data_IF_884177551566
#
_entry.id   IF_884177551566
#
_cell.length_a   1.000
_cell.length_b   1.000
_cell.length_c   1.000
_cell.angle_alpha   90.00
_cell.angle_beta   90.00
_cell.angle_gamma   90.00
#
_symmetry.space_group_name_H-M   'P 1'
#
loop_
_entity.id
_entity.type
_entity.pdbx_description
1 polymer ?
#
# COMPACT_ATOMS: atom_id res chain seq x y z
N UNK A 1 -13.16 5.45 -64.06
CA UNK A 1 -13.96 4.71 -62.43
C UNK A 1 -13.22 4.14 -61.61
N UNK A 2 -12.08 3.22 -62.24
CA UNK A 2 -11.01 2.96 -60.97
C UNK A 2 -9.80 3.48 -60.10
N UNK A 3 -9.60 5.07 -60.79
CA UNK A 3 -8.75 5.85 -59.97
C UNK A 3 -9.63 6.55 -59.12
N UNK A 4 -10.92 6.51 -59.13
CA UNK A 4 -11.31 7.25 -57.19
C UNK A 4 -12.07 6.27 -56.60
N UNK A 5 -12.04 4.95 -57.14
CA UNK A 5 -12.36 4.22 -55.59
C UNK A 5 -10.99 3.94 -55.02
N UNK A 6 -9.40 4.33 -55.75
CA UNK A 6 -8.83 3.76 -54.73
C UNK A 6 -8.84 5.28 -53.92
N UNK A 7 -8.46 6.27 -53.95
CA UNK A 7 -8.62 6.95 -53.30
C UNK A 7 -9.64 7.42 -52.32
N UNK A 8 -10.58 7.07 -52.16
CA UNK A 8 -11.76 6.78 -50.86
C UNK A 8 -11.28 5.62 -49.91
N UNK A 9 -10.85 4.73 -50.42
CA UNK A 9 -10.22 3.56 -49.55
C UNK A 9 -8.79 3.85 -48.74
N UNK A 10 -8.21 4.45 -49.45
CA UNK A 10 -6.47 4.71 -48.70
C UNK A 10 -7.02 6.18 -47.34
N UNK A 11 -7.91 6.66 -47.85
CA UNK A 11 -8.06 7.99 -47.21
C UNK A 11 -8.84 7.03 -46.01
N UNK A 12 -9.43 5.97 -46.27
CA UNK A 12 -10.22 5.39 -44.71
C UNK A 12 -9.19 4.89 -43.67
N UNK A 13 -7.54 4.21 -44.60
CA UNK A 13 -6.90 3.73 -43.74
C UNK A 13 -6.24 4.60 -43.41
N UNK A 14 -5.95 5.53 -43.94
CA UNK A 14 -4.97 6.41 -43.81
C UNK A 14 -5.37 6.97 -41.82
N UNK A 15 -6.95 7.34 -42.31
CA UNK A 15 -7.74 7.77 -40.91
C UNK A 15 -7.70 6.43 -39.89
N UNK A 16 -7.98 5.48 -39.89
CA UNK A 16 -7.96 4.39 -39.24
C UNK A 16 -6.20 3.95 -38.77
N UNK A 17 -5.22 4.56 -39.49
CA UNK A 17 -3.95 4.27 -38.92
C UNK A 17 -3.58 5.47 -37.99
N UNK A 18 -3.83 6.56 -38.47
CA UNK A 18 -3.91 7.85 -37.34
C UNK A 18 -4.27 7.58 -35.81
N UNK A 19 -5.48 6.97 -35.63
CA UNK A 19 -5.87 6.47 -34.73
C UNK A 19 -5.67 5.02 -33.87
N UNK A 20 -4.83 4.34 -34.82
CA UNK A 20 -4.22 3.38 -34.45
C UNK A 20 -2.27 3.84 -33.39
N UNK A 21 -2.50 4.87 -34.68
CA UNK A 21 -0.88 5.36 -34.23
C UNK A 21 -0.63 6.15 -32.87
N UNK A 22 -1.98 6.99 -32.10
CA UNK A 22 -2.24 7.36 -31.06
C UNK A 22 -2.07 6.96 -29.98
N UNK A 23 -2.57 5.69 -29.71
CA UNK A 23 -2.75 4.92 -28.74
C UNK A 23 -1.16 4.12 -28.58
N UNK A 24 -0.66 3.79 -29.79
CA UNK A 24 0.76 3.07 -29.52
C UNK A 24 1.32 3.89 -29.49
N UNK A 25 1.69 5.23 -29.83
CA UNK A 25 2.50 6.13 -29.41
C UNK A 25 2.56 6.52 -27.72
N UNK A 26 1.41 6.50 -27.20
CA UNK A 26 0.98 6.74 -25.76
C UNK A 26 1.77 5.84 -24.95
N UNK A 27 1.31 4.37 -25.28
CA UNK A 27 2.20 3.24 -25.01
C UNK A 27 3.69 3.27 -25.43
N UNK A 28 4.35 3.92 -26.07
CA UNK A 28 5.44 3.52 -26.45
C UNK A 28 6.25 4.72 -25.11
N UNK A 29 5.79 6.27 -25.25
CA UNK A 29 6.08 7.03 -24.34
C UNK A 29 5.94 6.77 -22.71
N UNK A 30 5.06 6.17 -22.54
CA UNK A 30 5.60 5.41 -21.39
C UNK A 30 6.17 4.96 -20.87
N UNK A 31 6.65 3.37 -21.61
CA UNK A 31 7.63 2.98 -22.09
C UNK A 31 8.91 3.41 -22.30
N UNK A 32 9.39 4.22 -22.81
CA UNK A 32 10.74 5.44 -23.32
C UNK A 32 11.12 6.35 -21.99
N UNK A 33 10.55 6.86 -21.17
CA UNK A 33 10.46 7.57 -20.08
C UNK A 33 11.06 6.29 -18.86
N UNK A 34 10.99 5.47 -19.00
CA UNK A 34 11.14 4.29 -18.13
C UNK A 34 12.44 4.15 -18.06
N UNK A 35 13.50 4.28 -19.23
CA UNK A 35 14.60 4.23 -19.53
C UNK A 35 15.65 4.70 -19.80
N UNK A 36 15.76 5.72 -18.72
CA UNK A 36 17.15 6.49 -18.55
C UNK A 36 17.82 5.92 -17.77
N UNK A 37 18.81 5.16 -17.47
CA UNK A 37 19.51 5.11 -16.82
C UNK A 37 20.77 6.99 -16.74
N UNK A 38 20.97 6.97 -15.27
CA UNK A 38 21.67 8.26 -14.96
C UNK A 38 20.82 9.41 -14.30
N UNK A 39 19.92 8.61 -13.10
CA UNK A 39 18.98 9.93 -11.72
C UNK A 39 20.10 10.26 -10.84
N UNK A 40 20.77 11.69 -11.14
CA UNK A 40 20.97 12.30 -9.64
C UNK A 40 20.12 11.47 -8.20
N UNK A 41 21.27 11.94 -7.11
CA UNK A 41 19.89 11.59 -5.77
C UNK A 41 19.11 12.61 -5.83
N UNK A 42 17.89 11.99 -6.31
CA UNK A 42 16.39 12.85 -6.44
C UNK A 42 16.18 13.52 -4.63
N UNK A 43 15.82 14.93 -4.88
CA UNK A 43 15.86 15.48 -3.28
C UNK A 43 14.25 14.56 -2.52
N UNK A 44 14.27 14.73 -1.40
CA UNK A 44 13.70 13.91 -0.17
C UNK A 44 12.56 14.63 -0.67
N UNK A 45 11.42 13.81 -0.89
CA UNK A 45 9.99 13.97 -1.02
C UNK A 45 9.58 15.17 -0.31
N UNK A 46 10.19 14.94 0.82
CA UNK A 46 9.30 16.37 2.03
C UNK A 46 10.42 17.88 1.56
N UNK A 47 11.35 17.65 0.93
CA UNK A 47 12.45 19.17 0.70
C UNK A 47 11.47 19.52 -0.51
N UNK A 48 11.09 18.76 -1.53
CA UNK A 48 10.14 18.99 -2.34
C UNK A 48 9.05 19.81 -2.03
N UNK A 49 8.41 19.07 -1.21
CA UNK A 49 6.97 19.81 -0.77
C UNK A 49 7.42 21.16 0.32
N UNK A 50 8.15 21.19 0.56
CA UNK A 50 8.21 21.99 1.45
C UNK A 50 8.99 23.87 0.15
N UNK A 51 9.31 22.86 -0.61
CA UNK A 51 9.56 24.00 -1.72
C UNK A 51 8.64 24.36 -2.62
N UNK A 52 7.34 23.74 -2.75
CA UNK A 52 6.28 24.32 -2.89
C UNK A 52 5.11 24.81 -2.17
N UNK A 53 6.05 25.24 -0.70
CA UNK A 53 5.08 26.11 0.16
C UNK A 53 4.05 24.58 1.22
N UNK A 54 3.84 23.95 0.66
CA UNK A 54 3.44 22.89 1.93
C UNK A 54 4.43 22.72 3.31
N UNK A 55 3.85 23.43 4.16
CA UNK A 55 4.25 22.72 5.35
C UNK A 55 4.16 21.37 6.11
N UNK A 56 5.19 20.55 5.89
CA UNK A 56 5.02 18.99 6.22
C UNK A 56 6.16 19.06 7.58
N UNK A 57 5.39 18.86 8.65
CA UNK A 57 6.11 18.15 9.80
C UNK A 57 6.63 17.14 9.48
N UNK A 58 8.20 16.10 9.79
CA UNK A 58 8.39 15.18 9.69
C UNK A 58 7.59 14.02 10.72
N UNK A 59 6.65 13.24 9.98
CA UNK A 59 5.92 12.45 11.34
C UNK A 59 6.86 11.54 11.65
N UNK A 60 6.22 10.83 13.03
CA UNK A 60 7.32 9.91 13.63
C UNK A 60 6.32 8.75 13.87
N UNK A 61 6.90 7.61 13.38
CA UNK A 61 6.56 6.45 14.09
C UNK A 61 6.58 6.15 15.65
N UNK A 62 5.51 5.75 16.14
CA UNK A 62 5.76 5.67 17.58
C UNK A 62 4.81 4.39 17.54
N UNK A 63 5.68 3.89 18.72
CA UNK A 63 5.29 2.62 19.03
C UNK A 63 4.79 2.78 20.99
N UNK A 64 3.67 2.24 20.76
CA UNK A 64 2.80 2.53 22.72
C UNK A 64 2.95 1.09 23.03
N UNK A 65 2.73 0.74 24.46
CA UNK A 65 2.59 -0.08 25.26
C UNK A 65 1.87 0.10 26.18
N UNK A 66 0.66 -0.85 26.58
CA UNK A 66 -0.64 -0.61 27.46
C UNK A 66 -0.22 -0.13 28.92
N UNK A 67 0.69 -0.03 29.25
CA UNK A 67 1.56 0.66 30.37
C UNK A 67 2.06 2.11 30.16
N UNK A 68 1.60 2.73 29.24
CA UNK A 68 1.69 4.02 28.51
C UNK A 68 3.38 4.36 28.23
N UNK A 69 4.14 3.17 28.00
CA UNK A 69 5.64 3.30 27.70
C UNK A 69 5.16 4.24 26.29
N UNK A 70 5.90 4.89 25.68
CA UNK A 70 6.07 5.84 24.00
C UNK A 70 7.25 5.72 23.84
N UNK A 71 7.37 4.76 23.14
CA UNK A 71 8.58 5.47 21.83
C UNK A 71 8.63 5.81 20.48
N UNK A 72 9.47 6.66 19.80
CA UNK A 72 9.46 7.07 18.81
C UNK A 72 10.74 6.27 17.93
N UNK A 73 10.14 5.47 17.04
CA UNK A 73 10.75 4.63 15.91
C UNK A 73 11.55 5.34 14.50
N UNK A 74 11.81 4.83 13.95
CA UNK A 74 12.64 5.72 12.42
C UNK A 74 12.12 4.69 11.83
N UNK A 75 12.93 3.60 10.67
CA UNK A 75 12.12 3.13 9.56
C UNK A 75 11.73 1.55 10.01
N UNK A 76 12.56 1.26 11.26
CA UNK A 76 12.21 -0.31 10.95
C UNK A 76 12.99 -0.64 12.77
N UNK A 77 12.21 -1.79 13.26
CA UNK A 77 12.44 -2.27 14.42
C UNK A 77 12.09 -4.15 14.78
N UNK A 78 12.77 -4.81 15.46
CA UNK A 78 12.77 -6.09 15.50
C UNK A 78 12.68 -6.45 17.02
N UNK A 79 11.48 -7.46 17.52
CA UNK A 79 11.80 -7.82 18.58
C UNK A 79 12.34 -8.88 18.54
N UNK A 80 13.41 -8.78 19.64
CA UNK A 80 14.01 -10.10 19.57
C UNK A 80 13.73 -11.03 21.14
N UNK A 81 13.34 -11.80 21.00
CA UNK A 81 13.44 -12.86 22.55
C UNK A 81 15.18 -13.03 22.88
N UNK A 82 15.23 -13.02 24.12
CA UNK A 82 16.38 -12.85 25.01
C UNK A 82 16.11 -14.68 25.83
N UNK A 83 17.20 -15.35 26.40
CA UNK A 83 16.61 -16.11 26.60
C UNK A 83 15.98 -15.66 28.43
N UNK A 84 15.21 -17.12 28.70
CA UNK A 84 14.13 -16.75 29.75
C UNK A 84 13.06 -15.99 30.24
N UNK A 85 12.46 -15.93 28.70
CA UNK A 85 10.82 -15.66 28.85
C UNK A 85 11.55 -13.64 28.68
N UNK A 86 12.12 -13.32 28.22
CA UNK A 86 12.83 -11.51 28.25
C UNK A 86 12.56 -11.43 26.67
N UNK A 87 11.94 -10.63 26.48
CA UNK A 87 12.19 -9.54 24.73
C UNK A 87 12.89 -8.17 25.08
N UNK A 88 13.09 -7.79 23.76
CA UNK A 88 13.63 -7.11 23.72
C UNK A 88 13.58 -6.22 22.23
N UNK A 89 12.88 -4.96 22.38
CA UNK A 89 13.06 -4.26 21.54
C UNK A 89 14.11 -3.99 20.54
N UNK A 90 14.70 -3.94 19.46
CA UNK A 90 15.97 -3.52 18.35
C UNK A 90 15.73 -2.85 17.53
N UNK A 91 16.21 -1.29 17.85
CA UNK A 91 15.62 -0.28 16.66
C UNK A 91 17.01 -0.26 15.05
N UNK A 92 16.41 0.23 14.48
CA UNK A 92 17.58 -0.01 13.38
C UNK A 92 19.09 1.05 13.97
N UNK A 93 18.97 1.89 15.12
CA UNK A 93 19.96 2.63 15.54
C UNK A 93 21.08 1.70 16.32
N UNK A 94 20.06 0.44 16.16
CA UNK A 94 21.40 -0.22 17.18
C UNK A 94 20.90 -0.51 19.09
N UNK A 95 19.91 0.46 19.23
CA UNK A 95 19.20 1.05 20.78
C UNK A 95 18.46 -0.47 20.92
N UNK A 96 18.74 -0.41 21.78
CA UNK A 96 17.99 -2.50 22.85
C UNK A 96 17.12 -1.40 23.75
N UNK A 97 16.13 -2.00 24.02
CA UNK A 97 14.85 -1.88 25.02
C UNK A 97 14.60 -2.85 25.61
N UNK A 98 14.20 -3.42 26.76
CA UNK A 98 13.58 -4.44 27.34
C UNK A 98 12.37 -3.94 27.36
N UNK A 99 11.52 -5.36 26.95
CA UNK A 99 10.14 -5.33 26.88
C UNK A 99 9.90 -6.23 27.79
N UNK A 100 7.97 -6.23 28.77
CA UNK A 100 7.66 -7.16 29.47
C UNK A 100 7.11 -7.93 28.83
N UNK A 101 7.21 -9.12 29.10
CA UNK A 101 5.89 -10.04 27.66
C UNK A 101 4.78 -9.90 27.45
N UNK A 102 4.27 -9.99 28.66
CA UNK A 102 2.83 -9.69 29.03
C UNK A 102 2.15 -8.55 28.17
N UNK A 103 2.92 -7.52 27.75
CA UNK A 103 2.54 -6.10 26.98
C UNK A 103 2.07 -6.76 25.78
N UNK A 104 0.67 -5.75 25.65
CA UNK A 104 0.28 -5.35 24.05
C UNK A 104 1.00 -4.32 23.43
N UNK A 105 1.16 -4.17 22.64
CA UNK A 105 2.15 -3.26 21.86
C UNK A 105 1.30 -2.42 21.02
N UNK A 106 1.50 -1.64 20.24
CA UNK A 106 0.75 -0.79 19.18
C UNK A 106 1.61 -0.04 18.34
N UNK A 107 1.95 -0.01 17.12
CA UNK A 107 2.93 0.77 15.89
C UNK A 107 2.10 1.27 15.69
N UNK A 108 2.02 2.59 15.33
CA UNK A 108 1.24 3.89 14.29
C UNK A 108 1.97 4.50 13.58
N UNK A 109 1.51 3.94 12.44
CA UNK A 109 2.70 4.39 11.45
C UNK A 109 1.67 5.99 10.49
N UNK A 110 2.42 6.76 10.72
CA UNK A 110 1.37 8.11 9.73
C UNK A 110 1.62 8.21 8.69
N UNK A 111 0.94 9.43 7.93
CA UNK A 111 0.92 9.44 7.06
C UNK A 111 2.63 10.12 6.12
N UNK A 112 2.86 9.39 5.02
CA UNK A 112 4.56 9.97 4.66
C UNK A 112 5.23 8.96 4.81
N UNK A 113 5.18 7.73 6.03
CA UNK A 113 6.13 7.22 6.82
C UNK A 113 5.31 5.39 6.22
N UNK A 114 6.57 4.70 5.93
CA UNK A 114 6.38 3.05 5.86
C UNK A 114 7.23 2.68 7.25
N UNK A 115 7.07 1.55 7.80
CA UNK A 115 8.06 0.92 8.93
C UNK A 115 8.09 -0.82 8.40
N UNK A 116 9.08 -1.09 9.00
CA UNK A 116 9.30 -2.44 8.65
C UNK A 116 9.17 -3.15 10.00
N UNK A 117 8.64 -3.92 10.57
CA UNK A 117 8.85 -4.55 11.86
C UNK A 117 8.87 -6.45 11.80
N UNK A 118 10.29 -6.95 12.45
CA UNK A 118 10.24 -7.96 12.59
C UNK A 118 9.59 -8.15 14.29
N UNK A 119 8.75 -9.37 13.82
CA UNK A 119 8.15 -10.17 15.61
C UNK A 119 9.23 -10.87 16.32
N UNK A 120 8.95 -11.54 17.11
CA UNK A 120 9.40 -12.36 17.99
C UNK A 120 9.29 -13.71 17.53
N UNK A 121 8.17 -13.82 16.66
CA UNK A 121 9.05 -15.41 15.89
C UNK A 121 9.13 -15.48 15.00
N UNK A 122 9.84 -14.17 14.62
CA UNK A 122 10.79 -13.90 12.87
C UNK A 122 10.01 -13.68 12.09
N UNK A 123 8.88 -13.51 12.17
CA UNK A 123 7.51 -13.18 11.11
C UNK A 123 8.23 -11.35 10.90
N UNK A 124 8.17 -11.04 9.81
CA UNK A 124 8.06 -9.88 8.63
C UNK A 124 6.51 -9.24 8.51
N UNK A 125 6.74 -7.88 9.08
CA UNK A 125 5.73 -7.03 8.57
C UNK A 125 5.73 -5.38 8.25
N UNK A 126 5.33 -5.25 7.18
CA UNK A 126 5.54 -4.06 6.20
C UNK A 126 4.74 -3.30 6.78
N UNK A 127 3.93 -2.09 7.33
CA UNK A 127 3.25 -1.67 7.51
C UNK A 127 3.26 0.08 6.29
N UNK A 128 2.25 0.36 5.65
CA UNK A 128 2.06 1.24 5.27
C UNK A 128 1.57 3.03 5.29
N UNK A 129 1.72 3.70 5.06
CA UNK A 129 1.39 4.84 5.31
C UNK A 129 0.13 5.02 6.09
N UNK A 130 -0.47 5.61 7.37
CA UNK A 130 -1.51 5.68 7.74
C UNK A 130 -2.04 4.59 8.19
N UNK A 131 -0.78 3.61 8.61
CA UNK A 131 -1.58 1.98 9.43
C UNK A 131 -1.09 2.46 10.81
N UNK A 132 -1.60 1.52 11.59
CA UNK A 132 -1.29 0.85 12.91
C UNK A 132 -1.64 -0.41 12.97
N UNK A 133 -0.58 -1.45 13.78
CA UNK A 133 -1.04 -2.81 14.54
C UNK A 133 -0.54 -2.30 15.59
N UNK A 134 -1.18 -3.96 16.10
CA UNK A 134 -1.34 -4.42 17.43
C UNK A 134 -1.24 -5.97 17.75
N UNK A 135 0.05 -5.90 18.53
CA UNK A 135 0.47 -7.27 19.15
C UNK A 135 0.82 -7.34 19.84
N UNK A 136 0.94 -8.39 20.70
CA UNK A 136 1.14 -8.82 21.85
C UNK A 136 2.84 -8.98 22.20
N UNK A 137 3.71 -8.40 22.69
CA UNK A 137 5.20 -8.34 22.88
C UNK A 137 5.99 -9.72 22.42
N UNK A 138 5.14 -10.68 22.89
CA UNK A 138 6.39 -12.36 22.52
C UNK A 138 4.56 -12.70 22.43
N UNK A 139 4.91 -14.41 21.41
CA UNK A 139 3.81 -15.08 21.28
C UNK A 139 4.35 -16.73 21.76
N UNK A 140 5.06 -16.68 22.75
CA UNK A 140 5.71 -17.55 23.19
C UNK A 140 4.64 -18.99 23.76
N UNK A 141 3.52 -18.40 25.07
CA UNK A 141 2.98 -19.06 25.72
C UNK A 141 1.48 -19.24 24.37
N UNK A 142 1.30 -19.01 23.08
CA UNK A 142 0.12 -18.62 22.54
C UNK A 142 -0.37 -19.90 21.69
N UNK A 143 -1.40 -20.00 21.89
CA UNK A 143 -1.61 -21.02 20.58
C UNK A 143 -2.05 -20.79 19.40
N UNK A 144 -2.60 -19.21 19.32
CA UNK A 144 -2.33 -18.52 18.33
C UNK A 144 -1.54 -17.37 18.29
N UNK A 145 -0.92 -17.33 17.31
CA UNK A 145 -0.20 -16.08 16.82
C UNK A 145 -0.77 -14.77 16.08
N UNK A 146 -1.63 -13.83 17.17
CA UNK A 146 -2.47 -12.87 16.57
C UNK A 146 -1.79 -11.50 16.84
N UNK A 147 -2.15 -11.04 15.81
CA UNK A 147 -2.08 -9.38 15.56
C UNK A 147 -2.96 -8.59 14.88
N UNK A 148 -4.00 -7.68 15.42
CA UNK A 148 -4.88 -6.62 14.89
C UNK A 148 -4.44 -5.68 13.70
N UNK A 149 -4.56 -5.00 12.49
CA UNK A 149 -4.42 -3.93 11.75
C UNK A 149 -5.30 -3.32 11.08
N UNK A 150 -5.30 -2.00 11.03
CA UNK A 150 -5.72 -0.71 10.72
C UNK A 150 -4.97 -0.36 9.63
N UNK A 151 -5.36 -0.21 8.33
CA UNK A 151 -4.27 0.08 7.65
C UNK A 151 -4.02 -0.65 6.22
N UNK A 152 -2.56 -0.42 5.75
CA UNK A 152 -2.14 -1.52 4.89
C UNK A 152 -0.94 -2.44 5.00
N UNK A 153 -0.81 -3.41 5.15
CA UNK A 153 0.60 -4.13 5.61
C UNK A 153 0.74 -5.44 4.80
N UNK A 154 2.11 -5.57 4.08
CA UNK A 154 2.46 -6.32 4.04
C UNK A 154 3.02 -7.43 5.08
N UNK A 155 2.56 -8.98 4.70
CA UNK A 155 3.34 -9.73 6.12
C UNK A 155 4.03 -10.77 5.09
N UNK A 156 5.13 -11.40 5.73
CA UNK A 156 5.66 -12.35 5.26
C UNK A 156 5.94 -13.23 6.74
N UNK A 157 4.81 -14.29 6.91
CA UNK A 157 4.80 -15.05 8.00
C UNK A 157 5.55 -16.05 8.20
N UNK A 158 6.52 -16.43 9.18
CA UNK A 158 7.16 -17.35 9.10
C UNK A 158 6.14 -18.92 9.47
N UNK A 159 6.82 -20.00 8.89
CA UNK A 159 5.82 -21.34 8.50
C UNK A 159 5.84 -21.73 10.63
N UNK A 160 4.89 -21.74 10.80
CA UNK A 160 4.57 -22.79 12.22
C UNK A 160 3.83 -23.38 12.08
N UNK A 161 3.15 -24.51 11.61
CA UNK A 161 2.24 -25.46 11.46
C UNK A 161 1.33 -25.81 12.96
N UNK A 162 2.11 -25.68 13.89
CA UNK A 162 1.49 -26.27 15.55
C UNK A 162 0.57 -24.38 15.88
N UNK A 163 1.17 -23.46 15.55
CA UNK A 163 1.02 -22.18 15.85
C UNK A 163 0.19 -21.51 14.83
N UNK A 164 -1.04 -21.53 14.57
CA UNK A 164 -1.49 -20.12 13.16
C UNK A 164 -1.41 -19.39 13.39
N UNK A 165 -1.01 -18.53 12.17
CA UNK A 165 -0.89 -16.71 12.21
C UNK A 165 -2.18 -16.16 12.30
N UNK A 166 -2.80 -15.40 12.97
CA UNK A 166 -4.29 -14.94 12.68
C UNK A 166 -3.92 -13.31 12.92
N UNK A 167 -4.52 -12.80 11.51
CA UNK A 167 -4.95 -11.08 11.44
C UNK A 167 -5.92 -10.68 11.44
N UNK A 168 -6.40 -10.28 12.66
CA UNK A 168 -7.59 -9.64 12.95
C UNK A 168 -7.78 -8.24 12.18
N UNK A 169 -8.97 -8.10 11.45
CA UNK A 169 -9.38 -6.71 11.02
C UNK A 169 -10.48 -6.33 12.24
N UNK A 170 -11.42 -4.80 11.30
CA UNK A 170 -12.27 -4.56 12.27
C UNK A 170 -13.37 -5.96 11.96
N UNK A 171 -14.55 -5.77 12.41
CA UNK A 171 -15.77 -6.34 13.12
C UNK A 171 -15.83 -7.96 12.88
N UNK A 172 -14.77 -8.22 13.91
CA UNK A 172 -15.12 -9.83 13.71
C UNK A 172 -14.29 -10.42 12.58
N UNK A 173 -13.30 -10.01 11.12
CA UNK A 173 -13.28 -10.54 10.44
C UNK A 173 -11.56 -10.92 10.32
N UNK A 174 -11.22 -11.87 10.52
CA UNK A 174 -10.49 -12.87 10.50
C UNK A 174 -9.27 -13.30 9.60
N UNK A 175 -7.82 -13.37 9.13
CA UNK A 175 -7.03 -14.23 8.19
C UNK A 175 -6.01 -15.21 8.93
N UNK A 176 -6.24 -16.07 8.93
CA UNK A 176 -5.78 -17.39 9.66
C UNK A 176 -4.88 -18.14 8.28
N UNK A 177 -3.30 -17.90 9.31
CA UNK A 177 -2.26 -18.73 8.09
C UNK A 177 -1.13 -19.74 8.98
N UNK A 178 -0.58 -20.32 7.78
CA UNK A 178 0.33 -21.00 8.66
C UNK A 178 1.90 -20.85 8.61
N UNK A 179 2.21 -19.82 7.12
CA UNK A 179 2.93 -19.71 6.72
C UNK A 179 3.18 -18.99 4.92
N UNK A 180 2.93 -17.91 5.16
CA UNK A 180 2.50 -17.19 3.95
C UNK A 180 2.73 -15.84 3.68
N UNK A 181 2.74 -15.46 2.26
CA UNK A 181 3.22 -14.04 2.52
C UNK A 181 1.32 -13.52 1.65
N UNK A 182 1.42 -12.61 1.84
CA UNK A 182 0.09 -12.03 1.74
C UNK A 182 0.15 -10.27 2.27
N UNK A 183 -0.82 -9.25 1.36
CA UNK A 183 -1.07 -8.04 1.32
C UNK A 183 -2.33 -7.90 1.82
N UNK A 184 -2.50 -7.18 2.90
CA UNK A 184 -4.09 -6.80 3.81
C UNK A 184 -4.40 -5.62 3.17
N UNK A 185 -5.40 -4.56 2.61
CA UNK A 185 -5.56 -3.07 2.28
C UNK A 185 -7.06 -3.27 3.95
N UNK A 186 -6.91 -2.66 4.56
CA UNK A 186 -7.89 -2.29 5.55
C UNK A 186 -8.13 -1.10 5.91
N UNK A 187 -8.21 0.36 5.00
CA UNK A 187 -8.06 1.54 5.70
C UNK A 187 -9.75 1.47 5.69
N UNK A 188 -10.15 2.39 6.76
CA UNK A 188 -11.43 2.48 7.18
C UNK A 188 -12.09 3.19 6.35
N UNK A 189 -11.50 3.92 5.62
CA UNK A 189 -11.73 5.25 4.75
C UNK A 189 -12.35 4.65 3.14
N UNK A 190 -11.75 3.55 2.75
CA UNK A 190 -12.43 2.59 1.61
C UNK A 190 -13.52 2.13 1.43
N UNK A 191 -13.85 1.89 2.15
CA UNK A 191 -15.62 1.39 2.26
C UNK A 191 -15.48 -0.27 1.95
N UNK A 192 -14.11 -0.69 1.72
CA UNK A 192 -14.12 -2.36 1.84
C UNK A 192 -12.60 -2.84 2.59
N UNK A 193 -12.30 -3.94 3.07
CA UNK A 193 -11.21 -4.42 3.33
C UNK A 193 -11.14 -5.60 2.08
N UNK A 194 -9.32 -5.52 1.30
CA UNK A 194 -8.90 -6.71 0.38
C UNK A 194 -7.80 -7.38 1.00
N UNK A 195 -7.32 -8.60 0.71
CA UNK A 195 -6.56 -9.29 1.07
C UNK A 195 -6.33 -10.24 -0.04
N UNK A 196 -4.83 -10.29 -0.48
CA UNK A 196 -4.44 -10.75 -1.82
C UNK A 196 -3.03 -11.97 -1.39
N UNK A 197 -3.20 -12.88 -1.62
CA UNK A 197 -2.43 -13.85 -1.18
C UNK A 197 -1.25 -14.39 -2.46
N UNK A 198 -0.51 -13.57 -1.76
CA UNK A 198 1.56 -14.17 -2.74
C UNK A 198 2.27 -15.21 -3.07
N UNK A 199 2.18 -16.16 -1.65
CA UNK A 199 2.23 -17.18 -1.39
C UNK A 199 1.74 -18.28 -0.45
N UNK A 200 1.50 -19.70 -0.42
CA UNK A 200 1.08 -20.40 0.90
C UNK A 200 -0.33 -20.49 0.65
N UNK A 201 -0.89 -20.43 1.93
CA UNK A 201 -2.62 -20.52 1.74
C UNK A 201 -3.11 -20.04 2.76
N UNK A 202 -4.43 -18.85 2.65
CA UNK A 202 -4.92 -17.98 3.82
C UNK A 202 -6.65 -19.02 3.58
N UNK A 203 -6.93 -18.76 5.21
CA UNK A 203 -8.15 -19.29 5.62
C UNK A 203 -9.01 -17.40 5.79
N UNK A 204 -9.83 -17.14 5.12
CA UNK A 204 -10.32 -16.03 5.43
C UNK A 204 -11.86 -16.46 5.88
N UNK A 205 -12.00 -15.67 7.07
CA UNK A 205 -13.38 -15.55 7.67
C UNK A 205 -13.99 -13.74 7.86
N UNK A 206 -15.36 -13.64 7.35
CA UNK A 206 -15.92 -12.46 6.91
C UNK A 206 -16.11 -11.73 8.49
N UNK A 207 -16.21 -12.69 9.41
CA UNK A 207 -17.05 -12.31 10.87
C UNK A 207 -16.85 -13.58 11.73
N UNK A 208 -16.40 -13.85 12.89
CA UNK A 208 -16.36 -14.56 14.00
C UNK A 208 -17.50 -15.40 14.26
N UNK A 209 -16.94 -16.69 13.28
CA UNK A 209 -18.02 -17.71 13.08
C UNK A 209 -18.16 -18.22 12.25
N UNK A 210 -17.95 -17.35 11.23
CA UNK A 210 -18.27 -17.30 9.56
C UNK A 210 -18.23 -18.55 8.80
N UNK A 211 -17.89 -19.38 7.97
CA UNK A 211 -17.31 -20.22 7.16
C UNK A 211 -15.83 -19.42 6.55
N UNK A 212 -15.04 -20.17 6.67
CA UNK A 212 -13.61 -19.78 6.17
C UNK A 212 -13.12 -19.94 4.63
N UNK A 213 -13.26 -18.76 3.57
CA UNK A 213 -12.69 -19.26 2.55
C UNK A 213 -11.37 -19.14 2.42
N UNK A 214 -11.23 -20.57 1.44
CA UNK A 214 -9.61 -20.65 1.05
C UNK A 214 -9.48 -20.08 0.35
N UNK A 215 -7.96 -18.81 0.50
CA UNK A 215 -7.51 -18.59 -0.81
C UNK A 215 -6.55 -19.61 -1.57
N UNK A 216 -5.77 -19.17 -2.39
CA UNK A 216 -4.78 -19.82 -3.04
C UNK A 216 -3.81 -18.64 -3.53
N UNK A 217 -2.26 -19.19 -4.08
CA UNK A 217 -1.78 -17.65 -4.75
C UNK A 217 -2.21 -17.30 -5.79
N UNK A 218 -2.38 -16.40 -6.27
CA UNK A 218 -2.78 -15.02 -7.18
C UNK A 218 -4.19 -14.68 -7.11
N UNK A 219 -4.82 -15.36 -5.60
CA UNK A 219 -6.08 -15.13 -5.22
C UNK A 219 -6.34 -13.45 -4.56
N UNK A 220 -7.85 -13.10 -4.44
CA UNK A 220 -7.77 -12.05 -3.57
C UNK A 220 -9.03 -12.08 -2.90
N UNK A 221 -9.52 -12.22 -1.90
CA UNK A 221 -10.89 -11.81 -1.53
C UNK A 221 -11.11 -10.11 -0.87
N UNK A 222 -12.52 -9.47 -1.44
CA UNK A 222 -12.78 -8.27 -0.79
C UNK A 222 -13.92 -8.05 -0.55
N UNK A 223 -13.98 -7.72 0.54
CA UNK A 223 -15.42 -7.75 1.71
C UNK A 223 -15.64 -6.32 1.83
N UNK A 224 -16.90 -5.91 1.14
CA UNK A 224 -17.72 -4.70 0.55
C UNK A 224 -17.98 -4.37 2.65
N UNK A 225 -17.55 -3.21 2.97
CA UNK A 225 -18.41 -3.22 4.67
C UNK A 225 -19.69 -2.68 4.94
N UNK A 226 -20.06 -2.17 3.31
CA UNK A 226 -21.09 -1.54 3.22
C UNK A 226 -22.47 -2.57 3.10
N UNK A 227 -22.30 -3.71 2.57
CA UNK A 227 -22.98 -4.44 1.96
C UNK A 227 -22.72 -5.78 2.88
N UNK A 228 -21.46 -6.14 3.30
CA UNK A 228 -21.07 -7.12 3.87
C UNK A 228 -20.94 -8.39 3.09
N UNK A 229 -20.58 -8.12 1.76
CA UNK A 229 -20.76 -8.89 0.73
C UNK A 229 -19.12 -9.52 0.30
N UNK A 230 -18.89 -10.93 0.11
CA UNK A 230 -17.71 -10.95 -0.47
C UNK A 230 -17.15 -11.65 -1.72
N UNK A 231 -16.07 -11.37 -2.13
CA UNK A 231 -15.94 -11.65 -3.48
C UNK A 231 -14.41 -12.09 -3.80
N UNK A 232 -14.29 -13.58 -4.19
CA UNK A 232 -12.66 -13.49 -4.65
C UNK A 232 -12.86 -13.74 -6.14
N UNK A 233 -11.57 -13.34 -6.70
CA UNK A 233 -11.29 -12.84 -7.72
C UNK A 233 -9.77 -13.27 -7.70
N UNK A 234 -9.23 -13.37 -9.38
CA UNK A 234 -7.77 -13.75 -9.85
C UNK A 234 -7.16 -11.92 -10.11
N UNK A 235 -6.06 -11.97 -9.60
CA UNK A 235 -5.39 -11.20 -9.58
C UNK A 235 -3.75 -11.59 -10.17
N UNK A 236 -3.06 -10.40 -10.46
CA UNK A 236 -1.37 -10.58 -10.23
C UNK A 236 -1.29 -10.08 -8.51
N UNK A 237 -1.09 -10.98 -7.77
CA UNK A 237 -0.54 -10.51 -6.84
C UNK A 237 0.75 -10.20 -6.61
N UNK A 238 2.01 -10.13 -7.41
CA UNK A 238 3.35 -9.50 -7.59
C UNK A 238 2.91 -7.81 -7.49
N UNK A 239 2.21 -7.05 -8.06
CA UNK A 239 1.45 -6.05 -7.70
C UNK A 239 1.37 -5.38 -6.42
N UNK A 240 0.79 -5.54 -5.66
CA UNK A 240 0.00 -5.56 -4.50
C UNK A 240 1.49 -5.42 -3.32
N UNK A 241 2.16 -6.33 -3.25
CA UNK A 241 3.22 -5.82 -2.58
C UNK A 241 4.68 -5.00 -2.96
N UNK A 242 4.54 -4.38 -4.35
CA UNK A 242 5.33 -3.56 -4.83
C UNK A 242 5.85 -2.57 -4.02
N UNK A 243 4.57 -2.17 -2.80
CA UNK A 243 4.93 -0.80 -2.57
C UNK A 243 6.13 -0.64 -1.54
N UNK A 244 6.21 -1.99 -0.90
CA UNK A 244 7.48 -2.21 0.05
C UNK A 244 8.67 -2.03 -0.57
N UNK A 245 9.07 -2.20 -1.90
CA UNK A 245 10.14 -1.84 -2.73
C UNK A 245 10.05 -0.55 -3.17
N UNK A 246 9.52 0.46 -3.05
CA UNK A 246 8.79 1.76 -3.42
C UNK A 246 8.41 1.97 -4.90
N UNK A 247 7.40 1.02 -5.43
CA UNK A 247 6.73 0.89 -6.12
C UNK A 247 5.30 1.39 -5.96
N UNK A 248 4.85 2.65 -6.55
CA UNK A 248 3.68 2.59 -6.85
C UNK A 248 2.82 2.06 -8.27
N UNK A 249 1.64 1.19 -8.04
CA UNK A 249 1.03 0.38 -8.96
C UNK A 249 -0.03 0.89 -8.65
N UNK A 250 -1.10 1.12 -9.72
CA UNK A 250 -2.53 1.48 -9.87
C UNK A 250 -2.83 1.29 -11.35
N UNK A 251 -4.08 0.42 -11.26
CA UNK A 251 -4.81 -0.55 -12.42
C UNK A 251 -6.08 0.00 -12.32
N UNK A 252 -6.52 1.05 -13.17
CA UNK A 252 -7.99 1.65 -13.71
C UNK A 252 -8.34 2.33 -11.94
N UNK A 253 -7.56 3.17 -11.60
CA UNK A 253 -7.69 3.75 -10.03
C UNK A 253 -8.27 4.81 -10.48
N UNK A 254 -9.58 5.40 -10.29
CA UNK A 254 -10.52 6.71 -10.14
C UNK A 254 -9.36 7.42 -9.40
N UNK A 255 -9.44 8.73 -9.91
CA UNK A 255 -8.25 9.64 -9.24
C UNK A 255 -8.70 10.20 -7.70
N UNK A 256 -10.36 9.95 -7.30
CA UNK A 256 -10.22 10.89 -6.27
C UNK A 256 -9.73 9.05 -5.33
N UNK A 257 -9.74 8.18 -5.55
CA UNK A 257 -8.94 7.20 -4.70
C UNK A 257 -7.18 7.34 -4.90
N UNK A 258 -6.65 7.32 -5.94
CA UNK A 258 -5.40 7.89 -6.10
C UNK A 258 -5.10 8.90 -5.11
N UNK A 259 -5.73 9.84 -5.74
CA UNK A 259 -5.70 10.61 -4.36
C UNK A 259 -5.38 11.11 -3.53
N UNK A 260 -6.25 10.22 -2.96
CA UNK A 260 -6.21 9.75 -1.30
C UNK A 260 -5.02 8.68 -0.42
N UNK A 261 -4.88 7.91 -2.07
CA UNK A 261 -3.67 7.15 -1.50
C UNK A 261 -2.25 7.79 -1.74
N UNK A 262 -2.08 9.07 -2.27
CA UNK A 262 -1.33 9.83 -2.53
C UNK A 262 -1.19 10.81 -2.09
N UNK A 263 -2.28 11.60 -0.81
CA UNK A 263 -2.10 12.16 0.18
C UNK A 263 -1.59 11.47 1.44
N UNK A 264 -1.90 9.71 1.49
CA UNK A 264 -1.11 8.85 2.82
C UNK A 264 0.34 8.74 2.05
N UNK A 265 0.68 8.46 1.40
CA UNK A 265 2.06 8.01 0.66
C UNK A 265 2.79 9.24 0.87
N UNK A 266 2.14 10.82 0.40
CA UNK A 266 3.36 11.43 1.03
C UNK A 266 2.82 12.48 2.09
N UNK A 267 2.44 12.37 2.67
CA UNK A 267 1.67 12.76 4.45
C UNK A 267 1.17 14.07 3.69
N UNK A 268 0.27 14.20 2.61
CA UNK A 268 -0.40 15.80 1.85
C UNK A 268 -1.45 15.81 1.84
N UNK A 269 -2.35 16.61 1.78
CA UNK A 269 -3.65 16.60 2.08
C UNK A 269 -3.93 17.09 0.63
N UNK A 270 -4.91 16.19 -0.34
CA UNK A 270 -5.05 16.14 -1.78
C UNK A 270 -6.54 16.55 -1.77
N UNK A 271 -6.95 17.32 -2.65
CA UNK A 271 -8.63 17.58 -2.85
C UNK A 271 -8.74 17.85 -4.59
N UNK A 272 -9.65 16.92 -4.56
CA UNK A 272 -10.07 16.17 -6.36
C UNK A 272 -11.61 17.07 -6.39
N UNK A 273 -11.74 18.24 -7.17
CA UNK A 273 -12.72 18.05 -7.80
C UNK A 273 -13.57 18.00 -8.41
N UNK A 274 -14.96 17.59 -7.84
CA UNK A 274 -16.02 16.62 -8.38
C UNK A 274 -16.42 16.28 -9.65
N UNK A 275 -16.07 17.60 -10.72
CA UNK A 275 -16.51 17.09 -12.14
C UNK A 275 -15.01 15.49 -12.70
N UNK A 276 -14.06 15.31 -12.40
CA UNK A 276 -13.00 14.45 -12.01
C UNK A 276 -13.32 12.94 -11.63
N UNK A 277 -14.65 13.06 -11.11
CA UNK A 277 -14.82 11.65 -10.23
C UNK A 277 -14.55 10.69 -10.65
N UNK A 278 -15.07 10.82 -12.47
CA UNK A 278 -14.51 9.56 -13.19
C UNK A 278 -13.92 8.82 -13.59
N UNK A 279 -12.68 10.41 -13.67
CA UNK A 279 -10.87 9.96 -14.26
C UNK A 279 -10.80 8.57 -13.43
N UNK A 280 -9.81 7.80 -14.36
CA UNK A 280 -9.29 6.77 -14.04
C UNK A 280 -7.78 6.43 -14.50
N UNK A 281 -7.08 6.04 -13.83
CA UNK A 281 -5.74 5.99 -14.35
C UNK A 281 -5.54 4.54 -14.13
N UNK A 282 -4.41 4.02 -14.87
CA UNK A 282 -3.07 2.85 -14.53
C UNK A 282 -1.74 3.43 -14.97
N UNK A 283 -0.88 2.86 -14.19
CA UNK A 283 0.28 2.93 -14.32
C UNK A 283 0.92 2.19 -13.25
N UNK A 284 2.57 2.53 -13.43
CA UNK A 284 3.48 1.77 -12.14
C UNK A 284 4.38 2.83 -12.33
N UNK A 285 5.11 3.69 -11.04
CA UNK A 285 5.78 5.11 -11.12
C UNK A 285 6.38 4.36 -9.64
N UNK A 286 7.80 4.81 -9.68
CA UNK A 286 8.63 4.65 -7.99
C UNK A 286 8.16 5.78 -7.36
N UNK A 287 8.09 5.48 -6.26
CA UNK A 287 7.59 6.67 -5.42
C UNK A 287 8.56 7.41 -4.98
N UNK A 288 9.58 7.38 -4.97
CA UNK A 288 10.93 8.09 -4.79
C UNK A 288 11.14 9.27 -6.08
N UNK A 289 10.75 8.96 -6.97
CA UNK A 289 9.92 10.60 -8.12
C UNK A 289 9.63 11.48 -7.44
N UNK A 290 8.83 11.66 -6.08
CA UNK A 290 8.46 12.58 -5.33
C UNK A 290 6.75 13.03 -6.14
N UNK A 291 6.09 13.56 -5.45
CA UNK A 291 4.72 13.75 -5.53
C UNK A 291 4.77 14.22 -7.13
N UNK A 292 5.16 16.07 -6.90
CA UNK A 292 5.38 16.64 -8.22
C UNK A 292 5.43 16.41 -9.25
N UNK A 293 6.55 14.93 -9.48
CA UNK A 293 6.12 14.79 -10.42
C UNK A 293 5.64 13.42 -10.95
N UNK A 294 4.65 12.71 -10.13
CA UNK A 294 2.85 12.15 -10.30
C UNK A 294 2.26 13.61 -10.81
N UNK A 295 1.93 14.64 -9.97
CA UNK A 295 0.97 15.66 -10.51
C UNK A 295 1.42 16.38 -11.70
N UNK A 296 2.49 16.60 -12.22
CA UNK A 296 3.14 16.53 -13.49
C UNK A 296 2.64 15.67 -14.55
N UNK A 297 2.95 14.43 -14.16
CA UNK A 297 2.66 13.48 -15.20
C UNK A 297 0.79 13.27 -15.29
N UNK A 298 0.38 13.23 -14.16
CA UNK A 298 -1.46 13.72 -14.35
C UNK A 298 -1.82 14.58 -15.15
N UNK A 299 -1.17 15.48 -15.34
CA UNK A 299 -1.45 16.87 -16.10
C UNK A 299 -0.99 17.02 -17.36
N UNK A 300 0.37 16.24 -17.68
CA UNK A 300 0.43 16.41 -19.16
C UNK A 300 -0.31 14.67 -19.49
N UNK A 301 -0.66 14.11 -19.04
CA UNK A 301 -1.91 12.71 -19.46
C UNK A 301 -3.56 12.90 -19.76
N UNK A 302 -3.76 14.53 -18.87
CA UNK A 302 -5.25 14.45 -19.05
C UNK A 302 -5.47 16.04 -18.89
N UNK A 303 -6.60 16.02 -19.31
CA UNK A 303 -6.68 17.63 -18.56
C UNK A 303 -7.05 18.06 -17.22
N UNK A 304 -6.15 17.81 -16.17
CA UNK A 304 -6.23 17.64 -15.00
C UNK A 304 -4.85 18.57 -14.58
N UNK A 305 -5.40 20.10 -13.91
CA UNK A 305 -4.80 20.94 -13.74
C UNK A 305 -4.77 20.57 -11.47
N UNK A 306 -3.21 20.42 -12.07
CA UNK A 306 -2.73 20.81 -10.28
C UNK A 306 -2.24 21.88 -9.83
N UNK A 307 -2.71 22.78 -8.53
CA UNK A 307 -2.07 23.33 -8.19
C UNK A 307 -1.92 23.34 -6.31
N UNK A 308 -0.85 23.70 -5.86
CA UNK A 308 -0.98 24.11 -4.21
C UNK A 308 -1.27 25.29 -3.72
N UNK A 309 -2.37 25.23 -2.77
CA UNK A 309 -2.93 26.20 -2.29
C UNK A 309 -2.99 26.29 -0.85
N UNK A 310 -2.44 27.18 -0.01
CA UNK A 310 -2.23 26.88 1.58
C UNK A 310 -2.45 25.43 1.96
N UNK A 311 -0.90 24.90 1.28
CA UNK A 311 -0.43 23.43 1.56
C UNK A 311 -1.72 22.33 1.36
N UNK A 312 -2.86 22.86 0.72
CA UNK A 312 -3.69 21.65 0.44
C UNK A 312 -3.16 21.68 -1.24
N UNK A 313 -3.30 20.40 -1.88
CA UNK A 313 -3.16 19.93 -3.35
C UNK A 313 -4.11 19.58 -3.87
N UNK A 314 -4.74 20.89 -4.78
CA UNK A 314 -5.99 20.96 -5.26
C UNK A 314 -5.84 20.22 -7.17
N UNK A 315 -6.63 19.25 -7.32
CA UNK A 315 -6.77 18.99 -8.60
C UNK A 315 -8.17 19.20 -9.45
N UNK A 316 -7.89 20.29 -10.55
CA UNK A 316 -9.16 21.04 -10.70
C UNK A 316 -9.01 20.59 -12.49
#
# INVERSE_FOLDING_TARGET
>A
VKRRIRRRVRRRWMSRAALAGSAAAIVAAVVLVVRQPGVLPEPDAFAQLQQMGVTVERPQVVMTADDGMRLVLENAARLERRSEGEVALRTETGEQRPLATERKLKVEVPNGRQFRLVLDDGSEVWLNAGSKLEYPATFENASERCVRIEGEAFFEIKRDTCRPFCVELGDGECIRVLGTSFNVNAYAGNGRHVTTLVTGRIGYAASAGAEEVVLEPNQQVSRDLAAGTVAVSAVDASVYGAWKEGWLWFENESLPALAERLGRIYGIRVEVAARLGEYTFSGKIRQDRGVEYILNLLSETSDVICKVENGVMRLS
#
